data_IF_932952918520
#
_entry.id   IF_932952918520
#
_cell.length_a   1.000
_cell.length_b   1.000
_cell.length_c   1.000
_cell.angle_alpha   90.00
_cell.angle_beta   90.00
_cell.angle_gamma   90.00
#
_symmetry.space_group_name_H-M   'P 1'
#
loop_
_entity.id
_entity.type
_entity.pdbx_description
1 polymer ?
#
# COMPACT_ATOMS: atom_id res chain seq x y z
N UNK A 1 -31.85 24.64 -32.00
CA UNK A 1 -30.64 24.00 -31.76
C UNK A 1 -30.13 24.19 -30.15
N UNK A 2 -30.07 23.48 -29.51
CA UNK A 2 -29.92 24.32 -27.78
C UNK A 2 -28.63 23.26 -27.79
N UNK A 3 -27.50 23.88 -27.47
CA UNK A 3 -26.34 23.96 -27.21
C UNK A 3 -26.25 23.80 -25.54
N UNK A 4 -26.26 22.14 -25.25
CA UNK A 4 -26.01 21.88 -23.82
C UNK A 4 -24.36 22.23 -23.74
N UNK A 5 -23.79 23.01 -22.72
CA UNK A 5 -22.56 23.45 -22.34
C UNK A 5 -22.34 21.95 -21.36
N UNK A 6 -21.85 21.22 -21.45
CA UNK A 6 -20.80 20.28 -20.80
C UNK A 6 -20.06 21.09 -19.89
N UNK A 7 -20.07 20.98 -18.22
CA UNK A 7 -19.44 21.21 -17.58
C UNK A 7 -18.71 20.55 -16.56
N UNK A 8 -16.75 19.99 -17.39
CA UNK A 8 -16.06 19.18 -17.07
C UNK A 8 -15.92 18.96 -15.30
N UNK A 9 -16.52 18.07 -14.33
CA UNK A 9 -16.59 17.67 -12.91
C UNK A 9 -15.14 17.11 -12.86
N UNK A 10 -14.30 17.99 -12.59
CA UNK A 10 -12.42 17.82 -12.00
C UNK A 10 -12.76 17.29 -10.98
N UNK A 11 -12.91 15.60 -10.99
CA UNK A 11 -12.66 14.79 -9.85
C UNK A 11 -11.10 14.88 -8.56
N UNK A 12 -10.78 16.00 -8.19
CA UNK A 12 -9.57 16.42 -7.74
C UNK A 12 -8.70 15.01 -6.55
N UNK A 13 -8.57 14.12 -7.21
CA UNK A 13 -7.94 13.05 -5.71
C UNK A 13 -6.61 13.86 -5.31
N UNK A 14 -7.30 13.92 -3.63
CA UNK A 14 -5.97 14.18 -3.20
C UNK A 14 -5.97 12.68 -2.67
N UNK A 15 -4.90 12.77 -2.35
CA UNK A 15 -3.92 11.73 -1.56
C UNK A 15 -3.57 10.23 -2.14
N UNK A 16 -2.49 9.93 -3.04
CA UNK A 16 -1.55 9.09 -2.81
C UNK A 16 -0.10 9.76 -3.19
N UNK A 17 1.02 10.16 -2.69
CA UNK A 17 1.76 10.93 -3.30
C UNK A 17 2.59 9.96 -3.46
N UNK A 18 2.96 9.40 -4.48
CA UNK A 18 4.03 8.65 -5.25
C UNK A 18 4.85 9.29 -6.36
N UNK A 19 5.58 10.36 -6.42
CA UNK A 19 6.52 10.80 -7.55
C UNK A 19 7.13 10.10 -8.36
N UNK A 20 7.21 9.12 -9.27
CA UNK A 20 8.27 8.79 -9.69
C UNK A 20 8.73 9.26 -10.43
N UNK A 21 10.09 9.86 -9.64
CA UNK A 21 10.90 10.93 -10.69
C UNK A 21 12.13 10.47 -10.82
N UNK A 22 11.81 10.11 -12.71
CA UNK A 22 13.04 9.72 -13.51
C UNK A 22 14.11 10.73 -13.49
N UNK A 23 15.13 10.78 -13.56
CA UNK A 23 16.58 11.62 -13.71
C UNK A 23 16.83 12.40 -14.66
N UNK A 24 16.78 13.69 -14.83
CA UNK A 24 17.46 14.74 -15.54
C UNK A 24 17.58 15.92 -14.50
N UNK A 25 18.69 16.48 -14.61
CA UNK A 25 19.90 17.57 -14.30
C UNK A 25 19.34 19.22 -14.33
N UNK A 26 19.26 19.93 -13.44
CA UNK A 26 19.49 21.26 -13.33
C UNK A 26 18.99 22.09 -12.56
N UNK A 27 20.23 22.78 -12.08
CA UNK A 27 19.94 24.43 -11.75
C UNK A 27 18.95 24.96 -10.61
N UNK A 28 19.85 25.21 -9.12
CA UNK A 28 19.22 26.67 -9.01
C UNK A 28 18.16 27.17 -7.77
N UNK A 29 18.67 27.30 -6.67
CA UNK A 29 17.89 28.39 -5.86
C UNK A 29 16.48 28.05 -4.80
N UNK A 30 16.42 28.17 -3.78
CA UNK A 30 16.02 29.10 -2.93
C UNK A 30 14.60 28.04 -2.13
N UNK A 31 14.74 28.33 -1.07
CA UNK A 31 13.47 28.00 0.55
C UNK A 31 12.27 27.95 0.00
N UNK A 32 11.60 27.12 0.73
CA UNK A 32 10.16 27.61 1.54
C UNK A 32 9.90 25.72 1.95
N UNK A 33 9.48 25.86 3.78
CA UNK A 33 8.70 24.78 3.88
C UNK A 33 9.87 24.15 4.90
N UNK A 34 9.76 24.55 6.30
CA UNK A 34 10.35 23.56 7.29
C UNK A 34 9.20 22.64 7.61
N UNK A 35 10.04 21.30 7.55
CA UNK A 35 9.22 19.96 7.95
C UNK A 35 10.15 18.79 7.39
N UNK A 36 11.01 18.71 7.36
CA UNK A 36 12.08 17.54 6.52
C UNK A 36 13.55 17.82 7.28
N UNK A 37 13.07 17.64 8.49
CA UNK A 37 14.39 17.52 9.46
C UNK A 37 14.17 15.62 9.85
N UNK A 38 14.03 15.04 8.57
CA UNK A 38 14.16 13.65 8.73
C UNK A 38 15.62 13.47 8.17
N UNK A 39 16.48 13.66 8.76
CA UNK A 39 18.24 13.16 8.59
C UNK A 39 18.07 12.16 7.05
N UNK A 40 18.74 12.87 6.08
CA UNK A 40 19.32 12.13 4.66
C UNK A 40 20.60 11.33 4.94
N UNK A 41 20.47 10.84 5.98
CA UNK A 41 21.20 9.62 6.52
C UNK A 41 20.75 8.28 5.99
N UNK A 42 21.20 7.63 5.07
CA UNK A 42 21.06 6.07 4.77
C UNK A 42 19.90 5.79 3.86
N UNK A 43 19.79 5.85 2.74
CA UNK A 43 18.57 4.90 2.31
C UNK A 43 18.16 3.80 2.18
N UNK A 44 18.50 3.84 4.00
CA UNK A 44 18.22 2.17 4.48
C UNK A 44 16.10 2.13 4.02
N UNK A 45 16.26 0.73 3.90
CA UNK A 45 14.86 0.26 3.94
C UNK A 45 13.92 0.47 5.02
N UNK A 46 13.52 0.69 4.43
CA UNK A 46 12.59 1.44 6.22
C UNK A 46 11.21 -0.03 5.80
N UNK A 47 11.29 -0.93 6.26
CA UNK A 47 10.10 -2.17 6.89
C UNK A 47 8.70 -1.99 7.37
N UNK A 48 8.64 -0.83 8.21
CA UNK A 48 7.90 -0.03 8.76
C UNK A 48 6.69 0.74 8.01
N UNK A 49 7.49 1.44 7.24
CA UNK A 49 6.71 1.99 5.96
C UNK A 49 5.88 0.92 5.29
N UNK A 50 6.91 -0.03 4.71
CA UNK A 50 6.27 -0.77 3.82
C UNK A 50 5.24 -1.29 4.38
N UNK A 51 5.02 -1.88 5.74
CA UNK A 51 4.13 -2.78 6.42
C UNK A 51 2.99 -1.77 6.51
N UNK A 52 3.01 -0.44 6.27
CA UNK A 52 2.16 0.64 6.76
C UNK A 52 1.25 0.80 5.39
N UNK A 53 2.19 0.86 4.66
CA UNK A 53 1.69 0.84 2.85
C UNK A 53 0.80 -0.25 2.46
N UNK A 54 1.06 -1.46 2.98
CA UNK A 54 0.54 -2.91 3.07
C UNK A 54 -0.65 -3.09 3.83
N UNK A 55 -0.70 -2.17 4.55
CA UNK A 55 -1.98 -2.42 5.53
C UNK A 55 -2.92 -1.69 5.10
N UNK A 56 -2.68 -0.42 4.60
CA UNK A 56 -3.87 0.60 4.30
C UNK A 56 -4.10 0.49 2.56
N UNK A 57 -3.30 -0.19 1.95
CA UNK A 57 -3.55 -0.73 0.34
C UNK A 57 -4.90 -1.84 0.56
N UNK A 58 -4.26 -2.28 1.73
CA UNK A 58 -5.69 -3.79 1.99
C UNK A 58 -6.87 -3.80 2.79
N UNK A 59 -6.59 -2.28 3.58
CA UNK A 59 -7.92 -2.02 4.38
C UNK A 59 -8.80 -0.92 3.57
N UNK A 60 -8.39 -0.58 2.62
CA UNK A 60 -9.29 0.47 1.82
C UNK A 60 -10.34 -0.03 1.18
N UNK A 61 -11.90 0.41 1.52
CA UNK A 61 -12.67 -0.73 1.27
C UNK A 61 -13.49 0.40 0.38
N UNK A 62 -12.51 1.12 -0.87
CA UNK A 62 -13.34 1.58 -1.85
C UNK A 62 -12.07 1.01 -3.21
N UNK A 63 -11.70 0.22 -2.49
CA UNK A 63 -10.65 0.13 -3.94
C UNK A 63 -11.15 -1.58 -4.53
N UNK A 64 -11.02 -1.53 -5.92
CA UNK A 64 -11.37 -2.67 -6.55
C UNK A 64 -10.28 -3.40 -6.46
N UNK A 65 -10.50 -5.05 -6.67
CA UNK A 65 -10.00 -6.00 -6.52
C UNK A 65 -8.20 -5.56 -7.52
N UNK A 66 -8.84 -5.05 -8.67
CA UNK A 66 -7.50 -4.60 -9.52
C UNK A 66 -6.59 -3.23 -8.72
N UNK A 67 -7.61 -2.54 -8.09
CA UNK A 67 -6.62 -1.38 -7.41
C UNK A 67 -5.80 -1.82 -6.27
N UNK A 68 -6.45 -2.81 -5.44
CA UNK A 68 -5.82 -3.55 -3.97
C UNK A 68 -4.47 -4.47 -5.13
N UNK A 69 -4.72 -5.11 -5.61
CA UNK A 69 -3.40 -5.69 -6.16
C UNK A 69 -2.69 -4.60 -6.76
N UNK A 70 -3.11 -3.83 -7.57
CA UNK A 70 -1.92 -2.66 -8.14
C UNK A 70 -1.00 -2.03 -6.84
N UNK A 71 -1.90 -1.36 -5.57
CA UNK A 71 -1.27 -0.92 -4.18
C UNK A 71 -0.17 -1.79 -3.67
N UNK A 72 -0.77 -3.14 -3.59
CA UNK A 72 0.05 -4.29 -2.82
C UNK A 72 1.53 -4.49 -3.85
N UNK A 73 1.00 -4.67 -5.10
CA UNK A 73 2.57 -4.90 -5.66
C UNK A 73 3.54 -3.58 -5.77
N UNK A 74 2.79 -2.17 -5.81
CA UNK A 74 3.50 -1.52 -5.96
C UNK A 74 4.33 -1.08 -4.57
N UNK A 75 3.59 -0.88 -3.30
CA UNK A 75 3.97 -1.34 -2.01
C UNK A 75 5.74 -2.41 -1.76
N UNK A 76 4.99 -3.61 -2.28
CA UNK A 76 6.36 -4.69 -2.50
C UNK A 76 7.29 -4.47 -3.63
N UNK A 77 7.18 -3.11 -5.18
CA UNK A 77 8.35 -3.33 -5.67
C UNK A 77 9.62 -2.85 -4.88
N UNK A 78 10.61 -3.54 -5.44
CA UNK A 78 11.74 -3.64 -5.16
C UNK A 78 12.03 -3.90 -3.68
N UNK A 79 11.34 -4.78 -2.98
CA UNK A 79 11.46 -5.91 -1.67
C UNK A 79 12.02 -6.85 -2.19
N UNK A 80 12.95 -7.15 -1.64
CA UNK A 80 14.36 -8.60 -1.70
C UNK A 80 13.36 -9.36 -0.52
N UNK A 81 13.62 -10.60 -0.54
CA UNK A 81 13.30 -11.78 0.26
C UNK A 81 13.69 -11.47 2.13
N UNK A 82 14.59 -11.26 2.64
CA UNK A 82 15.50 -10.86 3.39
C UNK A 82 14.43 -9.81 4.10
N UNK A 83 13.79 -8.37 2.99
CA UNK A 83 13.41 -7.29 3.52
C UNK A 83 12.43 -6.91 3.90
N UNK A 84 11.71 -8.53 2.71
CA UNK A 84 10.23 -8.81 3.21
C UNK A 84 9.56 -9.54 4.64
N UNK A 85 10.93 -10.17 5.05
CA UNK A 85 11.18 -11.29 6.50
C UNK A 85 10.87 -9.57 7.35
N UNK A 86 11.56 -8.38 7.37
CA UNK A 86 11.63 -7.62 8.10
C UNK A 86 10.13 -6.87 8.10
N UNK A 87 9.24 -7.00 6.59
CA UNK A 87 8.08 -6.25 6.53
C UNK A 87 7.02 -7.16 7.81
N UNK A 88 6.67 -8.14 7.40
CA UNK A 88 6.18 -9.56 8.10
C UNK A 88 6.20 -9.11 9.52
N UNK A 89 7.65 -8.81 10.00
CA UNK A 89 7.85 -8.88 11.51
C UNK A 89 7.29 -6.89 11.89
N UNK A 90 7.23 -6.01 11.25
CA UNK A 90 6.62 -5.09 11.51
C UNK A 90 5.65 -5.04 11.16
N UNK A 91 4.65 -5.60 10.19
CA UNK A 91 3.41 -5.38 10.48
C UNK A 91 2.67 -6.40 11.23
N UNK A 92 3.19 -7.31 11.73
CA UNK A 92 2.89 -7.75 13.27
C UNK A 92 1.68 -8.50 12.86
N UNK A 93 0.53 -8.39 13.67
CA UNK A 93 -0.79 -8.88 13.85
C UNK A 93 -1.82 -7.67 13.88
N UNK A 94 -3.06 -8.02 12.84
CA UNK A 94 -3.66 -6.88 12.67
C UNK A 94 -5.20 -7.12 12.62
N UNK A 95 -6.05 -6.54 13.26
CA UNK A 95 -6.96 -7.15 13.03
C UNK A 95 -7.70 -7.00 11.77
N UNK A 96 -8.96 -8.56 10.74
CA UNK A 96 -9.22 -8.70 9.76
C UNK A 96 -10.23 -9.58 10.43
N UNK A 97 -11.23 -8.96 9.24
CA UNK A 97 -12.38 -9.96 9.28
C UNK A 97 -12.37 -11.10 7.82
N UNK A 98 -12.06 -12.11 7.98
CA UNK A 98 -11.85 -13.05 6.28
C UNK A 98 -13.28 -13.12 6.03
N UNK A 99 -14.07 -12.68 6.58
CA UNK A 99 -15.80 -13.06 5.71
C UNK A 99 -16.19 -11.46 5.07
N UNK A 100 -15.82 -10.28 5.64
CA UNK A 100 -16.19 -9.17 5.34
C UNK A 100 -15.10 -8.09 5.00
N UNK A 101 -13.51 -8.64 4.95
CA UNK A 101 -12.37 -8.03 5.21
C UNK A 101 -12.19 -7.03 6.28
N UNK A 102 -11.78 -5.77 6.12
CA UNK A 102 -11.41 -4.84 6.94
C UNK A 102 -12.73 -3.76 7.74
N UNK A 103 -14.21 -4.05 6.57
CA UNK A 103 -14.91 -2.98 6.47
C UNK A 103 -15.63 -3.10 8.02
N UNK A 104 -16.32 -5.01 8.79
CA UNK A 104 -16.94 -4.75 9.64
C UNK A 104 -16.49 -5.96 10.62
N UNK A 105 -16.54 -5.52 11.62
CA UNK A 105 -16.70 -6.67 12.77
C UNK A 105 -18.40 -6.60 13.26
N UNK A 106 -19.20 -7.18 13.13
CA UNK A 106 -20.33 -7.60 14.07
C UNK A 106 -20.33 -7.36 15.36
N UNK A 107 -21.69 -7.47 16.02
CA UNK A 107 -21.27 -7.28 17.02
C UNK A 107 -21.32 -8.51 17.73
N UNK A 108 -21.87 -9.16 17.83
CA UNK A 108 -21.44 -11.61 17.98
C UNK A 108 -19.37 -11.43 17.47
N UNK A 109 -19.17 -10.85 16.61
CA UNK A 109 -17.83 -11.74 16.25
C UNK A 109 -16.91 -10.83 17.03
N UNK A 110 -16.15 -11.69 17.01
CA UNK A 110 -14.61 -11.30 17.78
C UNK A 110 -13.12 -11.17 17.12
N UNK A 111 -12.71 -9.51 17.11
CA UNK A 111 -11.93 -9.11 16.22
C UNK A 111 -11.07 -10.33 16.26
N UNK A 112 -10.20 -10.95 15.79
CA UNK A 112 -9.35 -11.74 15.29
C UNK A 112 -8.55 -10.98 14.71
N UNK A 113 -7.05 -11.00 15.65
CA UNK A 113 -5.64 -10.30 14.65
C UNK A 113 -4.82 -11.84 14.03
N UNK A 114 -5.13 -11.33 12.28
CA UNK A 114 -4.32 -12.21 11.90
C UNK A 114 -2.93 -11.42 10.81
N UNK A 115 -2.01 -12.26 10.99
CA UNK A 115 -1.00 -11.91 9.99
C UNK A 115 -0.70 -11.88 8.73
N UNK A 116 0.22 -10.97 8.60
CA UNK A 116 0.18 -10.12 7.26
C UNK A 116 0.00 -11.51 6.07
N UNK A 117 0.77 -12.52 5.94
CA UNK A 117 0.32 -13.92 5.35
C UNK A 117 -1.19 -13.94 4.66
N UNK A 118 -2.01 -13.63 6.02
CA UNK A 118 -3.60 -13.99 5.71
C UNK A 118 -3.85 -12.72 4.68
N UNK A 119 -3.65 -11.56 5.61
CA UNK A 119 -4.29 -10.55 4.93
C UNK A 119 -4.27 -10.89 3.50
N UNK A 120 -2.50 -10.96 2.63
CA UNK A 120 -2.44 -11.01 1.33
C UNK A 120 -2.99 -12.25 1.03
N UNK A 121 -3.71 -13.14 1.28
CA UNK A 121 -4.02 -14.09 0.78
C UNK A 121 -5.54 -14.27 0.39
N UNK A 122 -6.25 -13.21 1.41
CA UNK A 122 -7.57 -12.94 1.24
C UNK A 122 -7.63 -11.70 0.39
N UNK A 123 -6.98 -10.70 0.40
CA UNK A 123 -6.76 -9.95 -0.06
C UNK A 123 -6.59 -9.68 -2.49
N UNK A 124 -6.03 -10.74 -2.03
CA UNK A 124 -5.31 -11.19 -3.75
C UNK A 124 -6.05 -12.37 -4.04
N UNK A 125 -6.43 -12.69 -5.55
CA UNK A 125 -6.70 -13.41 -5.95
C UNK A 125 -5.63 -15.11 -5.93
N UNK A 126 -5.96 -16.09 -5.91
CA UNK A 126 -5.35 -17.28 -5.73
C UNK A 126 -4.00 -17.26 -6.48
N UNK A 127 -3.74 -16.72 -7.76
CA UNK A 127 -2.76 -16.90 -8.94
C UNK A 127 -1.60 -15.93 -8.04
N UNK A 128 -2.73 -14.20 -7.80
CA UNK A 128 -1.60 -13.26 -7.00
C UNK A 128 -1.07 -13.98 -5.96
N UNK A 129 -1.38 -14.59 -5.23
CA UNK A 129 -1.33 -15.07 -4.34
C UNK A 129 -0.05 -15.99 -4.61
N UNK A 130 -0.27 -16.79 -5.28
CA UNK A 130 0.92 -17.49 -6.05
C UNK A 130 2.19 -17.48 -6.46
N UNK A 131 2.07 -15.76 -7.08
CA UNK A 131 2.78 -15.12 -7.86
C UNK A 131 3.82 -14.44 -6.71
N UNK A 132 3.09 -14.16 -5.66
CA UNK A 132 4.12 -13.46 -4.43
C UNK A 132 4.61 -14.78 -3.47
N UNK A 133 4.11 -15.69 -3.56
CA UNK A 133 4.75 -16.87 -3.28
C UNK A 133 6.31 -17.35 -3.54
N UNK A 134 5.43 -17.14 -5.45
CA UNK A 134 7.05 -17.29 -6.04
C UNK A 134 8.48 -16.19 -5.35
N UNK A 135 7.64 -14.79 -5.31
CA UNK A 135 8.84 -13.90 -4.83
C UNK A 135 9.53 -14.28 -3.59
N UNK A 136 8.76 -15.07 -2.47
CA UNK A 136 8.61 -14.73 -1.22
C UNK A 136 8.31 -16.20 -0.41
N UNK A 137 9.25 -17.50 -1.29
CA UNK A 137 9.31 -18.68 -0.40
C UNK A 137 9.05 -19.24 0.76
N UNK A 138 10.03 -18.45 1.49
CA UNK A 138 10.32 -18.54 2.43
C UNK A 138 9.25 -18.00 3.89
N UNK A 139 8.33 -16.92 3.22
CA UNK A 139 7.54 -16.60 4.17
C UNK A 139 6.07 -16.53 3.98
N UNK A 140 5.91 -17.04 2.41
CA UNK A 140 4.29 -17.25 2.06
C UNK A 140 4.02 -18.63 2.35
#
# INVERSE_FOLDING_TARGET
MEVTKIVPIAIGFTGLGIMLFAVSQSSKNKKAGAYLDASLTDSSFNAKEVATMLYDAMKEANFTNTEKRKSIFTALTGVSEAQFSQVIKAFGSRYYNTLTGNTYFALWQTPVKHPLKIWLKEELSEEDYKLLKSNYPKQL
#
